data_IF_437253873487
#
_entry.id   IF_437253873487
#
_cell.length_a   1.000
_cell.length_b   1.000
_cell.length_c   1.000
_cell.angle_alpha   90.00
_cell.angle_beta   90.00
_cell.angle_gamma   90.00
#
_symmetry.space_group_name_H-M   'P 1'
#
loop_
_entity.id
_entity.type
_entity.pdbx_description
1 polymer ?
#
# COMPACT_ATOMS: atom_id res chain seq x y z
N UNK A 1 32.70 13.73 9.29
CA UNK A 1 31.03 13.71 9.14
C UNK A 1 30.03 12.70 8.90
N UNK A 2 29.18 11.82 9.11
CA UNK A 2 28.70 10.50 8.01
C UNK A 2 27.32 11.17 7.59
N UNK A 3 27.63 10.77 5.99
CA UNK A 3 26.32 10.66 5.55
C UNK A 3 24.89 10.04 5.34
N UNK A 4 24.02 10.01 6.38
CA UNK A 4 23.14 8.47 6.11
C UNK A 4 22.73 8.39 4.54
N UNK A 5 22.32 6.87 4.39
CA UNK A 5 21.68 6.57 3.02
C UNK A 5 20.16 6.70 3.10
N UNK A 6 19.07 7.24 4.12
CA UNK A 6 17.97 7.50 4.40
C UNK A 6 17.98 8.39 5.31
N UNK A 7 17.17 9.51 5.18
CA UNK A 7 16.86 10.60 6.05
C UNK A 7 15.57 10.59 6.03
N UNK A 8 14.77 10.42 6.91
CA UNK A 8 12.91 10.76 6.44
C UNK A 8 12.59 12.50 6.68
N UNK A 9 12.29 12.90 5.55
CA UNK A 9 11.60 14.79 5.54
C UNK A 9 10.61 14.43 6.65
N UNK A 10 11.01 15.32 7.37
CA UNK A 10 9.62 16.07 8.41
C UNK A 10 9.48 17.10 8.17
N UNK A 11 8.33 17.67 7.88
CA UNK A 11 7.79 19.05 7.54
C UNK A 11 8.28 20.00 8.76
N UNK A 12 8.18 21.28 8.45
CA UNK A 12 8.36 22.03 9.51
C UNK A 12 7.61 22.32 10.65
N UNK A 13 7.92 22.44 12.09
CA UNK A 13 6.84 22.64 13.20
C UNK A 13 5.57 23.33 12.95
N UNK A 14 5.89 24.52 12.30
CA UNK A 14 5.19 25.92 12.35
C UNK A 14 3.75 25.13 11.18
N UNK A 15 4.13 24.54 10.66
CA UNK A 15 3.44 24.04 9.48
C UNK A 15 2.37 22.60 9.93
N UNK A 16 2.94 21.91 10.10
CA UNK A 16 2.27 20.68 11.14
C UNK A 16 1.51 20.78 12.84
N UNK A 17 2.28 20.73 13.58
CA UNK A 17 1.89 21.31 14.89
C UNK A 17 0.57 21.50 15.43
N UNK A 18 0.23 22.53 14.46
CA UNK A 18 -1.33 23.02 15.34
C UNK A 18 -2.13 21.89 14.90
N UNK A 19 -2.21 21.76 13.51
CA UNK A 19 -3.19 20.28 12.84
C UNK A 19 -3.45 19.09 13.73
N UNK A 20 -1.37 18.76 14.10
CA UNK A 20 -1.58 17.58 14.51
C UNK A 20 -2.20 17.52 15.83
N UNK A 21 -1.67 18.35 17.03
CA UNK A 21 -2.35 18.57 18.44
C UNK A 21 -3.45 18.73 18.26
N UNK A 22 -4.50 19.22 16.99
CA UNK A 22 -5.93 19.90 17.38
C UNK A 22 -6.53 18.09 17.50
N UNK A 23 -6.15 17.40 16.28
CA UNK A 23 -6.31 15.94 16.18
C UNK A 23 -5.92 14.83 17.13
N UNK A 24 -4.73 14.95 18.27
CA UNK A 24 -4.59 14.87 19.22
C UNK A 24 -5.57 14.98 20.76
N UNK A 25 -5.73 16.07 20.61
CA UNK A 25 -6.40 16.69 21.88
C UNK A 25 -8.22 16.52 21.47
N UNK A 26 -8.21 15.82 20.16
CA UNK A 26 -9.78 15.80 19.97
C UNK A 26 -10.16 14.38 20.42
N UNK A 27 -9.48 13.60 20.82
CA UNK A 27 -9.52 12.30 21.19
C UNK A 27 -10.07 11.30 20.02
N UNK A 28 -9.95 11.57 18.53
CA UNK A 28 -10.64 10.79 17.68
C UNK A 28 -9.20 10.76 16.94
N UNK A 29 -8.42 9.45 17.27
CA UNK A 29 -6.94 9.35 16.89
C UNK A 29 -6.68 8.70 15.66
N UNK A 30 -8.40 7.76 15.17
CA UNK A 30 -8.23 6.66 14.17
C UNK A 30 -8.51 7.22 12.89
N UNK A 31 -9.23 6.27 11.95
CA UNK A 31 -9.64 6.70 10.94
C UNK A 31 -10.65 7.41 10.85
N UNK A 32 -10.77 8.69 9.99
CA UNK A 32 -11.84 10.02 10.41
C UNK A 32 -11.59 11.07 9.33
N UNK A 33 -11.98 12.41 9.29
CA UNK A 33 -12.42 13.21 8.53
C UNK A 33 -10.84 13.55 7.91
N UNK A 34 -9.98 13.78 8.41
CA UNK A 34 -8.51 14.15 7.78
C UNK A 34 -7.60 12.90 7.26
N UNK A 35 -8.47 11.50 6.88
CA UNK A 35 -7.79 10.56 6.42
C UNK A 35 -8.95 11.12 5.09
N UNK A 36 -10.29 11.39 5.08
CA UNK A 36 -10.99 11.72 3.88
C UNK A 36 -10.93 13.14 2.70
N UNK A 37 -9.82 14.12 3.80
CA UNK A 37 -9.57 14.85 3.29
C UNK A 37 -8.44 14.05 2.35
N UNK A 38 -7.33 13.40 2.92
CA UNK A 38 -5.94 12.98 2.90
C UNK A 38 -6.49 12.27 1.58
N UNK A 39 -7.25 11.41 1.10
CA UNK A 39 -7.91 10.84 0.23
C UNK A 39 -8.00 11.69 -0.78
N UNK A 40 -9.01 12.43 -0.41
CA UNK A 40 -9.65 13.64 -1.91
C UNK A 40 -7.92 14.53 -2.49
N UNK A 41 -7.09 14.72 -1.59
CA UNK A 41 -5.54 15.22 -2.35
C UNK A 41 -5.22 14.01 -3.21
N UNK A 42 -5.18 12.76 -2.42
CA UNK A 42 -4.53 11.56 -3.20
C UNK A 42 -4.96 11.57 -4.91
N UNK A 43 -7.00 11.30 -4.79
CA UNK A 43 -7.58 10.82 -5.97
C UNK A 43 -7.28 11.98 -6.66
N UNK A 44 -7.39 13.33 -6.50
CA UNK A 44 -6.75 14.76 -6.86
C UNK A 44 -5.54 14.46 -7.62
N UNK A 45 -4.45 13.57 -6.88
CA UNK A 45 -3.26 14.11 -7.44
C UNK A 45 -2.84 12.66 -8.59
N UNK A 46 -3.76 11.42 -8.23
CA UNK A 46 -3.48 10.74 -8.96
C UNK A 46 -4.19 10.42 -10.47
N UNK A 47 -5.04 11.06 -10.55
CA UNK A 47 -6.29 11.28 -10.96
C UNK A 47 -6.95 9.84 -11.18
N UNK A 48 -7.80 9.78 -10.17
CA UNK A 48 -8.33 8.27 -10.20
C UNK A 48 -8.99 8.03 -8.67
N UNK A 49 -10.28 7.73 -8.87
CA UNK A 49 -11.45 8.26 -7.52
C UNK A 49 -11.11 7.17 -7.00
N UNK A 50 -11.12 5.68 -7.13
CA UNK A 50 -10.57 4.73 -6.68
C UNK A 50 -9.50 4.74 -5.66
N UNK A 51 -9.34 5.63 -4.84
CA UNK A 51 -8.04 5.38 -3.55
C UNK A 51 -8.79 4.53 -2.25
N UNK A 52 -7.58 4.31 -1.46
CA UNK A 52 -7.94 3.98 -0.56
C UNK A 52 -7.10 3.71 0.31
N UNK A 53 -7.05 4.83 1.29
CA UNK A 53 -5.43 4.19 2.34
C UNK A 53 -5.69 3.08 3.40
N UNK A 54 -4.81 2.87 4.02
CA UNK A 54 -3.93 1.43 4.75
C UNK A 54 -2.70 2.08 5.67
N UNK A 55 -2.79 1.28 6.61
CA UNK A 55 -1.68 1.77 7.44
C UNK A 55 -0.43 1.88 6.95
N UNK A 56 0.12 0.73 6.07
CA UNK A 56 1.31 0.55 4.96
C UNK A 56 0.90 -0.06 3.29
N UNK A 57 1.86 0.08 2.75
CA UNK A 57 1.94 -0.68 1.30
C UNK A 57 1.69 -2.02 1.72
N UNK A 58 2.35 -2.69 2.45
CA UNK A 58 2.10 -4.27 2.77
C UNK A 58 0.85 -4.05 2.91
N UNK A 59 0.26 -3.60 3.61
CA UNK A 59 -1.44 -4.42 4.09
C UNK A 59 -1.83 -3.83 2.36
N UNK A 60 -2.01 -2.95 1.89
CA UNK A 60 -2.54 -2.87 0.18
C UNK A 60 -2.10 -3.85 -0.62
N UNK A 61 -0.99 -4.65 -0.61
CA UNK A 61 -0.36 -5.41 -1.28
C UNK A 61 -0.99 -7.07 -1.03
N UNK A 62 -1.20 -7.03 0.78
CA UNK A 62 -1.94 -8.18 1.13
C UNK A 62 -3.52 -8.27 1.08
N UNK A 63 -3.99 -6.90 0.89
CA UNK A 63 -5.45 -6.39 0.54
C UNK A 63 -6.16 -6.82 -1.07
N UNK A 64 -5.03 -6.57 -1.50
CA UNK A 64 -5.51 -6.46 -2.88
C UNK A 64 -5.49 -8.38 -3.38
N UNK A 65 -4.06 -8.98 -2.97
CA UNK A 65 -4.12 -10.21 -3.40
C UNK A 65 -5.39 -10.73 -2.19
N UNK A 66 -5.71 -10.30 -1.27
CA UNK A 66 -6.54 -11.45 -0.62
C UNK A 66 -8.10 -11.36 -1.46
N UNK A 67 -8.26 -9.52 -1.75
CA UNK A 67 -9.39 -9.85 -2.85
C UNK A 67 -9.76 -10.62 -3.76
N UNK A 68 -8.52 -11.03 -4.64
CA UNK A 68 -8.33 -11.32 -5.73
C UNK A 68 -8.80 -12.75 -5.46
N UNK A 69 -8.90 -13.14 -4.71
CA UNK A 69 -9.18 -14.92 -4.28
C UNK A 69 -11.26 -15.28 -4.70
N UNK A 70 -11.41 -14.22 -4.45
CA UNK A 70 -12.81 -14.49 -4.67
C UNK A 70 -13.58 -14.13 -5.88
N UNK A 71 -14.43 -14.89 -6.16
CA UNK A 71 -15.19 -14.94 -7.72
C UNK A 71 -15.80 -13.36 -7.64
N UNK A 72 -15.76 -12.83 -8.52
CA UNK A 72 -16.75 -11.68 -8.90
C UNK A 72 -17.26 -11.59 -10.13
N UNK A 73 -18.93 -11.95 -9.91
CA UNK A 73 -19.35 -12.30 -11.61
C UNK A 73 -19.97 -10.70 -12.32
N UNK A 74 -20.15 -9.76 -11.04
CA UNK A 74 -20.14 -8.60 -11.60
C UNK A 74 -19.10 -8.27 -13.06
N UNK A 75 -18.28 -8.22 -12.75
CA UNK A 75 -16.50 -8.06 -13.43
C UNK A 75 -16.57 -9.52 -13.78
N UNK A 76 -17.17 -10.68 -14.13
CA UNK A 76 -16.21 -11.54 -14.74
C UNK A 76 -14.92 -12.60 -14.06
N UNK A 77 -14.80 -11.67 -12.86
CA UNK A 77 -13.67 -12.75 -11.92
C UNK A 77 -13.61 -14.03 -11.83
N UNK A 78 -13.21 -15.03 -12.35
CA UNK A 78 -13.41 -16.33 -11.70
C UNK A 78 -12.44 -16.32 -10.29
N UNK A 79 -11.86 -15.46 -9.44
CA UNK A 79 -11.38 -15.81 -8.28
C UNK A 79 -9.70 -16.45 -8.23
N UNK A 80 -8.98 -16.30 -7.66
CA UNK A 80 -7.42 -17.00 -7.83
C UNK A 80 -7.72 -18.40 -7.14
N UNK A 81 -7.31 -19.25 -7.55
CA UNK A 81 -7.05 -20.66 -6.32
C UNK A 81 -5.26 -20.93 -6.63
N UNK A 82 -4.98 -21.44 -5.08
CA UNK A 82 -3.70 -21.65 -4.81
C UNK A 82 -3.13 -22.75 -5.57
N UNK A 83 -3.80 -23.71 -6.13
CA UNK A 83 -3.24 -25.02 -6.62
C UNK A 83 -2.84 -24.74 -7.99
N UNK A 84 -3.62 -23.68 -8.85
CA UNK A 84 -3.23 -23.45 -10.61
C UNK A 84 -2.59 -22.26 -10.45
N UNK A 85 -2.40 -21.18 -9.60
CA UNK A 85 -2.25 -19.88 -10.01
C UNK A 85 -1.05 -19.76 -9.35
N UNK A 86 -0.28 -18.78 -9.79
CA UNK A 86 1.06 -18.26 -9.28
C UNK A 86 0.83 -16.40 -9.78
N UNK A 87 1.91 -15.90 -9.00
CA UNK A 87 1.78 -14.41 -9.00
C UNK A 87 3.84 -14.60 -9.48
N UNK A 88 3.22 -13.73 -10.38
CA UNK A 88 4.71 -13.30 -11.09
C UNK A 88 5.61 -11.85 -10.49
N UNK A 89 6.68 -11.63 -9.89
CA UNK A 89 7.72 -10.71 -9.14
C UNK A 89 8.55 -11.53 -9.45
N UNK A 90 9.44 -9.77 -9.15
CA UNK A 90 10.88 -9.83 -9.29
C UNK A 90 11.46 -10.04 -7.80
N UNK A 91 12.77 -11.36 -7.61
CA UNK A 91 13.45 -11.20 -6.14
C UNK A 91 14.24 -9.92 -6.02
N UNK A 92 14.60 -8.63 -6.73
CA UNK A 92 15.03 -7.61 -6.47
C UNK A 92 14.34 -6.37 -6.65
N UNK A 93 13.86 -6.70 -5.05
CA UNK A 93 12.84 -5.69 -4.79
C UNK A 93 12.62 -5.27 -3.24
N UNK A 94 12.25 -4.49 -2.63
CA UNK A 94 11.73 -4.83 -1.29
C UNK A 94 10.82 -6.25 -0.84
N UNK A 95 11.45 -6.85 0.25
CA UNK A 95 10.64 -8.20 0.65
C UNK A 95 9.34 -8.01 1.12
N UNK A 96 9.26 -6.81 1.46
CA UNK A 96 7.61 -6.00 1.83
C UNK A 96 6.43 -6.66 0.10
N UNK A 97 7.22 -6.51 -0.98
CA UNK A 97 6.33 -7.02 -2.17
C UNK A 97 6.18 -8.56 -1.86
N UNK A 98 7.08 -9.51 -1.73
CA UNK A 98 7.07 -11.00 -2.33
C UNK A 98 6.08 -11.42 -1.00
N UNK A 99 6.61 -10.93 0.65
CA UNK A 99 5.90 -11.81 1.45
C UNK A 99 4.11 -11.89 1.18
N UNK A 100 3.81 -10.56 1.25
CA UNK A 100 2.34 -10.63 0.72
C UNK A 100 2.16 -11.82 0.08
N UNK A 101 2.46 -12.66 -1.02
CA UNK A 101 2.07 -13.58 -1.91
C UNK A 101 2.19 -14.80 -0.76
N UNK A 102 3.09 -15.21 -0.50
CA UNK A 102 3.43 -16.10 0.56
C UNK A 102 1.97 -16.18 1.93
N UNK A 103 2.16 -15.07 2.40
CA UNK A 103 1.00 -14.98 3.20
C UNK A 103 -0.17 -14.93 2.94
N UNK A 104 -0.70 -14.78 1.89
CA UNK A 104 -1.99 -15.23 1.28
C UNK A 104 -1.88 -16.66 0.78
N UNK A 105 -0.67 -17.93 0.65
CA UNK A 105 -1.05 -19.17 0.37
C UNK A 105 -0.97 -19.06 -1.07
N UNK A 106 -0.76 -17.99 -1.85
CA UNK A 106 -0.13 -17.96 -3.19
C UNK A 106 1.73 -18.73 -3.90
N UNK A 107 1.89 -19.08 -4.78
CA UNK A 107 3.32 -19.34 -5.20
C UNK A 107 3.65 -18.20 -5.98
N UNK A 108 4.91 -18.04 -6.03
CA UNK A 108 6.17 -17.18 -6.48
C UNK A 108 6.63 -18.10 -7.31
N UNK A 109 6.04 -17.37 -9.06
CA UNK A 109 7.05 -17.29 -9.90
C UNK A 109 8.16 -16.17 -10.17
N UNK A 110 9.36 -16.20 -9.96
CA UNK A 110 10.38 -15.47 -10.84
C UNK A 110 10.13 -14.99 -11.88
N UNK A 111 10.63 -13.33 -12.09
CA UNK A 111 11.00 -13.12 -13.32
C UNK A 111 12.46 -12.23 -12.81
N UNK A 112 13.11 -12.51 -13.77
CA UNK A 112 14.41 -11.64 -13.48
C UNK A 112 14.37 -10.19 -13.84
N UNK A 113 15.44 -9.20 -13.05
CA UNK A 113 15.31 -7.69 -13.60
C UNK A 113 15.83 -7.56 -14.99
N UNK A 114 15.87 -6.06 -15.30
CA UNK A 114 16.05 -5.71 -16.67
C UNK A 114 17.77 -4.86 -16.07
N UNK A 115 19.05 -6.05 -16.68
CA UNK A 115 20.05 -5.21 -15.93
C UNK A 115 20.71 -3.46 -16.01
N UNK A 116 19.64 -3.03 -17.11
CA UNK A 116 19.98 -1.56 -17.24
C UNK A 116 19.19 -0.74 -16.58
N UNK A 117 18.21 -1.43 -15.72
CA UNK A 117 17.24 -0.54 -15.01
C UNK A 117 17.40 -1.05 -13.54
#
# INVERSE_FOLDING_TARGET
MKVPLFKVFMAPKEELDSDLLSIIHSGYITQGPKVEEFEAALRAFFANDRVVTLNSATSGLHLALHLLKRANKTIAWPGLTQQVDEVLTCPLTCTATNWPILANGFRIKWGDADPAT
#
